data_IF_279759746272
#
_entry.id   IF_279759746272
#
_cell.length_a   1.000
_cell.length_b   1.000
_cell.length_c   1.000
_cell.angle_alpha   90.00
_cell.angle_beta   90.00
_cell.angle_gamma   90.00
#
_symmetry.space_group_name_H-M   'P 1'
#
loop_
_entity.id
_entity.type
_entity.pdbx_description
1 polymer ?
#
# COMPACT_ATOMS: atom_id res chain seq x y z
N UNK A 1 -1.31 -26.70 -19.04
CA UNK A 1 -0.95 -24.91 -18.91
C UNK A 1 0.06 -24.93 -20.21
N UNK A 2 1.00 -25.03 -20.23
CA UNK A 2 1.98 -25.00 -20.68
C UNK A 2 1.43 -25.39 -22.91
N UNK A 3 0.99 -26.39 -22.97
CA UNK A 3 0.42 -26.37 -24.34
C UNK A 3 -0.90 -25.51 -24.94
N UNK A 4 -1.51 -24.90 -23.77
CA UNK A 4 -2.28 -23.72 -23.91
C UNK A 4 -1.78 -22.67 -23.97
N UNK A 5 -0.43 -22.40 -23.74
CA UNK A 5 0.03 -21.11 -23.98
C UNK A 5 0.64 -20.87 -25.34
N UNK A 6 1.36 -22.51 -25.60
CA UNK A 6 1.79 -21.85 -26.99
C UNK A 6 1.09 -22.11 -28.05
N UNK A 7 -0.46 -22.45 -28.01
CA UNK A 7 -1.30 -22.23 -28.97
C UNK A 7 -1.82 -20.86 -29.03
N UNK A 8 -1.79 -19.80 -28.02
CA UNK A 8 -2.15 -18.93 -27.98
C UNK A 8 -0.48 -17.51 -28.74
N UNK A 9 0.02 -17.97 -28.19
CA UNK A 9 1.44 -17.58 -28.58
C UNK A 9 2.05 -17.50 -30.01
N UNK A 10 1.36 -18.48 -30.56
CA UNK A 10 1.27 -18.92 -32.52
C UNK A 10 0.22 -18.32 -32.55
N UNK A 11 -1.13 -18.34 -32.47
CA UNK A 11 -2.07 -17.33 -32.98
C UNK A 11 -2.03 -16.09 -32.92
N UNK A 12 -1.63 -15.51 -32.06
CA UNK A 12 -1.40 -13.69 -31.49
C UNK A 12 -0.07 -13.30 -32.14
N UNK A 13 0.67 -14.14 -31.85
CA UNK A 13 1.89 -13.54 -32.40
C UNK A 13 2.68 -12.27 -31.17
N UNK A 14 4.19 -12.76 -30.98
CA UNK A 14 4.86 -12.20 -29.83
C UNK A 14 4.68 -10.72 -30.05
N UNK A 15 4.50 -9.85 -31.33
CA UNK A 15 4.86 -8.40 -31.70
C UNK A 15 3.86 -8.32 -30.97
N UNK A 16 2.32 -8.78 -31.09
CA UNK A 16 1.08 -8.32 -31.14
C UNK A 16 0.72 -7.81 -29.72
N UNK A 17 1.28 -9.29 -28.56
CA UNK A 17 1.22 -8.94 -27.24
C UNK A 17 2.72 -7.94 -26.60
N UNK A 18 3.25 -7.56 -27.62
CA UNK A 18 4.40 -6.91 -27.07
C UNK A 18 3.98 -5.16 -27.27
N UNK A 19 2.89 -4.99 -28.39
CA UNK A 19 2.02 -3.73 -28.72
C UNK A 19 1.38 -3.33 -27.48
N UNK A 20 0.12 -4.71 -27.22
CA UNK A 20 -0.59 -4.11 -25.77
C UNK A 20 0.44 -3.81 -24.50
N UNK A 21 1.63 -4.62 -24.53
CA UNK A 21 2.08 -4.00 -23.47
C UNK A 21 2.92 -2.62 -23.39
N UNK A 22 3.48 -2.17 -24.59
CA UNK A 22 3.84 -1.16 -24.94
C UNK A 22 2.89 -0.15 -25.31
N UNK A 23 1.84 -0.22 -25.41
CA UNK A 23 1.17 0.98 -25.32
C UNK A 23 0.25 1.08 -24.00
N UNK A 24 0.26 -0.05 -23.07
CA UNK A 24 0.05 0.11 -21.72
C UNK A 24 0.83 1.05 -20.82
N UNK A 25 2.19 1.44 -21.55
CA UNK A 25 3.20 2.21 -20.68
C UNK A 25 3.67 1.72 -19.28
N UNK A 26 3.56 0.49 -19.40
CA UNK A 26 3.76 -0.26 -18.22
C UNK A 26 4.95 0.33 -17.17
N UNK A 27 6.18 0.78 -17.79
CA UNK A 27 7.10 1.80 -16.89
C UNK A 27 6.28 2.51 -15.87
N UNK A 28 5.22 3.59 -16.13
CA UNK A 28 4.10 4.27 -15.75
C UNK A 28 3.19 3.73 -13.80
N UNK A 29 3.57 2.94 -13.83
CA UNK A 29 2.91 1.61 -13.19
C UNK A 29 4.24 1.13 -12.27
N UNK A 30 5.73 1.42 -12.31
CA UNK A 30 6.61 1.00 -11.96
C UNK A 30 6.98 1.07 -10.10
N UNK A 31 6.66 0.36 -9.05
CA UNK A 31 6.58 0.37 -8.26
C UNK A 31 7.67 1.28 -7.65
N UNK A 32 8.30 1.93 -7.10
CA UNK A 32 9.72 2.32 -6.77
C UNK A 32 9.49 1.72 -5.25
N UNK A 33 10.84 0.59 -5.33
CA UNK A 33 11.30 0.53 -4.08
C UNK A 33 11.75 0.60 -3.23
N UNK A 34 11.50 2.67 -3.05
CA UNK A 34 11.85 3.46 -1.97
C UNK A 34 10.53 3.07 -0.93
N UNK A 35 9.50 3.45 -1.32
CA UNK A 35 8.47 3.14 -1.45
C UNK A 35 7.81 1.94 0.08
N UNK A 36 8.11 0.95 -0.23
CA UNK A 36 8.74 -0.09 0.22
C UNK A 36 9.06 0.03 1.95
N UNK A 37 10.44 0.50 1.70
CA UNK A 37 11.47 0.63 2.57
C UNK A 37 10.45 1.75 3.47
N UNK A 38 10.08 2.91 3.06
CA UNK A 38 9.75 3.79 3.58
C UNK A 38 8.36 3.70 4.34
N UNK A 39 7.24 2.70 3.83
CA UNK A 39 6.51 2.16 4.91
C UNK A 39 6.90 1.25 6.05
N UNK A 40 7.77 0.60 5.88
CA UNK A 40 8.86 -0.55 6.64
C UNK A 40 9.50 0.25 7.74
N UNK A 41 9.95 1.50 7.75
CA UNK A 41 10.20 2.71 8.36
C UNK A 41 9.58 2.83 9.43
N UNK A 42 7.95 3.09 8.88
CA UNK A 42 6.56 3.69 9.58
C UNK A 42 6.36 2.55 10.06
N UNK A 43 6.84 1.08 10.09
CA UNK A 43 6.25 -0.26 10.87
C UNK A 43 7.00 0.06 11.97
N UNK A 44 8.27 0.17 11.74
CA UNK A 44 9.33 -0.52 12.77
C UNK A 44 9.27 1.19 14.03
N UNK A 45 8.84 2.38 13.58
CA UNK A 45 8.36 3.62 14.12
C UNK A 45 7.46 3.23 15.46
N UNK A 46 6.92 2.59 14.66
CA UNK A 46 5.21 2.02 15.50
C UNK A 46 5.17 0.97 16.40
N UNK A 47 6.17 0.05 16.04
CA UNK A 47 6.53 -0.99 16.84
C UNK A 47 7.52 -0.76 17.66
N UNK A 48 8.70 0.00 17.63
CA UNK A 48 9.81 0.49 18.83
C UNK A 48 9.43 1.50 19.88
N UNK A 49 7.57 1.55 20.03
CA UNK A 49 7.87 2.76 20.98
C UNK A 49 6.10 2.07 21.66
N UNK A 50 6.32 1.75 22.98
CA UNK A 50 7.45 1.54 23.92
C UNK A 50 6.81 1.15 25.29
N UNK A 51 7.50 0.12 26.33
CA UNK A 51 7.13 0.27 27.55
C UNK A 51 6.63 1.75 28.42
N UNK A 52 5.37 1.70 29.29
CA UNK A 52 4.64 2.92 29.55
C UNK A 52 5.55 3.66 30.06
N UNK A 53 5.80 4.77 29.65
CA UNK A 53 6.35 6.14 29.97
C UNK A 53 5.92 6.49 30.18
N UNK A 54 5.91 7.58 32.22
CA UNK A 54 5.65 8.19 32.47
C UNK A 54 6.22 9.70 32.90
N UNK A 55 5.56 10.52 32.10
CA UNK A 55 6.53 11.59 31.88
C UNK A 55 6.34 12.25 33.56
N UNK A 56 7.79 12.75 33.57
CA UNK A 56 7.95 13.27 35.44
C UNK A 56 7.98 14.56 34.72
N UNK A 57 8.86 15.03 33.84
CA UNK A 57 9.46 16.60 33.60
C UNK A 57 8.29 17.47 32.49
N UNK A 58 8.75 18.82 32.61
CA UNK A 58 8.36 19.57 31.96
C UNK A 58 9.00 18.97 30.17
N UNK A 59 10.09 18.66 29.81
CA UNK A 59 10.78 18.08 28.94
C UNK A 59 10.47 17.05 28.47
N UNK A 60 9.96 16.21 29.68
CA UNK A 60 9.47 14.68 28.90
C UNK A 60 8.12 14.78 28.17
N UNK A 61 7.09 15.69 28.55
CA UNK A 61 6.09 16.27 28.16
C UNK A 61 6.58 17.26 26.52
N UNK A 62 7.57 17.86 26.48
CA UNK A 62 8.05 18.23 25.11
C UNK A 62 8.35 17.24 24.42
N UNK A 63 9.05 16.32 24.99
CA UNK A 63 9.21 15.12 24.03
C UNK A 63 8.35 14.41 23.46
N UNK A 64 7.31 14.05 23.99
CA UNK A 64 6.23 13.16 23.92
C UNK A 64 5.14 13.86 22.87
N UNK A 65 5.47 14.72 22.91
CA UNK A 65 4.33 15.78 22.04
C UNK A 65 5.10 16.18 20.48
N UNK A 66 6.78 16.22 20.59
CA UNK A 66 7.27 16.23 19.05
C UNK A 66 6.98 14.87 18.62
N UNK A 67 6.70 13.33 19.21
CA UNK A 67 6.76 12.23 18.78
C UNK A 67 5.49 11.61 18.44
N UNK A 68 4.72 12.24 18.90
CA UNK A 68 3.02 12.85 18.42
C UNK A 68 2.89 13.28 17.43
N UNK A 69 3.67 14.74 16.88
CA UNK A 69 3.72 15.38 15.74
C UNK A 69 4.48 14.18 14.90
N UNK A 70 5.40 13.64 14.82
CA UNK A 70 6.23 12.58 13.94
C UNK A 70 5.23 11.71 13.60
N UNK A 71 4.93 11.33 14.92
CA UNK A 71 3.58 10.13 14.22
C UNK A 71 2.45 10.76 13.61
N UNK A 72 1.51 11.87 13.45
CA UNK A 72 1.17 12.60 12.60
C UNK A 72 1.58 12.84 11.07
N UNK A 73 2.88 13.30 11.02
CA UNK A 73 3.77 13.39 9.97
C UNK A 73 3.73 12.24 9.30
N UNK A 74 3.94 11.11 9.60
CA UNK A 74 3.96 9.58 9.27
C UNK A 74 2.73 9.18 8.51
N UNK A 75 0.87 9.41 9.33
CA UNK A 75 0.31 9.13 9.21
C UNK A 75 -0.61 9.76 7.55
N UNK A 76 0.12 11.34 7.58
CA UNK A 76 -0.41 12.20 6.31
C UNK A 76 0.31 11.67 4.86
N UNK A 77 1.62 11.56 5.30
CA UNK A 77 2.33 11.02 4.67
C UNK A 77 1.79 9.38 3.87
N UNK A 78 1.87 8.32 4.99
CA UNK A 78 1.17 7.36 4.30
C UNK A 78 0.03 7.42 3.99
N UNK A 79 -1.28 8.31 4.00
CA UNK A 79 -2.31 8.50 3.15
C UNK A 79 -2.19 8.79 1.86
N UNK A 80 -1.00 9.78 1.70
CA UNK A 80 -0.73 10.34 0.40
C UNK A 80 0.05 9.07 -1.01
N UNK A 81 0.72 8.09 -0.09
CA UNK A 81 1.16 6.69 -0.99
C UNK A 81 -0.22 5.83 -0.80
N UNK A 82 -0.87 5.74 0.06
CA UNK A 82 -2.44 4.98 -0.18
C UNK A 82 -3.20 5.42 -1.20
N UNK A 83 -3.62 7.09 -0.82
CA UNK A 83 -4.20 6.78 -2.27
C UNK A 83 -3.54 6.76 -3.68
N UNK A 84 -2.01 7.03 -3.75
CA UNK A 84 -1.65 6.79 -5.12
C UNK A 84 -1.80 5.22 -5.33
N UNK A 85 -1.91 4.85 -4.44
CA UNK A 85 -1.19 3.32 -4.41
C UNK A 85 -3.35 2.82 -5.29
N UNK A 86 -3.95 3.57 -4.48
CA UNK A 86 -5.45 2.83 -5.13
C UNK A 86 -5.42 3.59 -6.29
N UNK A 87 -5.07 4.92 -6.87
CA UNK A 87 -5.21 5.24 -8.11
C UNK A 87 -4.17 4.47 -9.37
N UNK A 88 -3.78 3.86 -9.07
CA UNK A 88 -3.00 3.06 -9.54
C UNK A 88 -2.99 1.45 -9.59
N UNK A 89 -3.91 1.10 -8.82
CA UNK A 89 -4.67 -0.37 -8.85
C UNK A 89 -5.61 -0.60 -9.86
N UNK A 90 -6.71 1.33 -9.73
CA UNK A 90 -7.61 1.15 -10.66
C UNK A 90 -7.52 1.60 -11.90
N UNK A 91 -6.46 2.05 -12.20
CA UNK A 91 -5.81 2.35 -13.38
C UNK A 91 -5.79 0.97 -14.40
N UNK A 92 -4.46 0.38 -13.58
CA UNK A 92 -4.39 -1.09 -13.82
C UNK A 92 -5.38 -1.75 -14.03
N UNK A 93 -6.43 -1.94 -12.98
CA UNK A 93 -7.72 -2.74 -13.31
C UNK A 93 -8.69 -2.11 -14.85
N UNK A 94 -8.27 -1.12 -15.03
CA UNK A 94 -9.36 -0.64 -16.24
C UNK A 94 -8.27 -1.13 -17.54
N UNK A 95 -7.21 -0.98 -17.43
CA UNK A 95 -6.00 -1.44 -18.45
C UNK A 95 -6.50 -3.19 -18.54
N UNK A 96 -6.56 -3.94 -17.45
CA UNK A 96 -6.98 -5.02 -17.50
C UNK A 96 -8.17 -5.63 -18.84
N UNK A 97 -9.49 -4.76 -18.07
CA UNK A 97 -10.77 -4.83 -18.31
C UNK A 97 -11.05 -4.36 -19.68
N UNK A 98 -10.28 -2.88 -20.49
CA UNK A 98 -9.90 -3.23 -21.93
C UNK A 98 -9.51 -3.75 -22.43
N UNK A 99 -8.51 -4.29 -21.88
CA UNK A 99 -7.86 -5.08 -22.95
C UNK A 99 -8.37 -6.71 -22.79
N UNK A 100 -8.65 -6.80 -21.78
CA UNK A 100 -10.15 -8.18 -22.17
C UNK A 100 -11.31 -8.24 -22.73
N UNK A 101 -12.02 -6.90 -22.68
CA UNK A 101 -12.79 -6.50 -23.95
C UNK A 101 -12.56 -6.87 -25.31
N UNK A 102 -11.07 -6.12 -25.71
CA UNK A 102 -10.66 -5.93 -27.15
C UNK A 102 -10.27 -7.70 -26.87
N UNK A 103 -9.83 -8.27 -26.48
CA UNK A 103 -9.48 -9.75 -26.52
C UNK A 103 -10.49 -10.69 -27.33
N UNK A 104 -11.39 -10.49 -26.83
CA UNK A 104 -13.13 -11.02 -26.86
C UNK A 104 -13.71 -10.42 -27.75
N UNK A 105 -13.47 -9.41 -28.23
CA UNK A 105 -13.96 -8.91 -29.79
C UNK A 105 -13.36 -9.15 -30.87
N UNK A 106 -12.35 -8.65 -30.85
CA UNK A 106 -10.98 -9.25 -32.16
C UNK A 106 -10.89 -10.45 -32.46
N UNK A 107 -10.93 -11.23 -31.40
CA UNK A 107 -10.46 -12.64 -31.23
C UNK A 107 -11.04 -13.41 -30.95
N UNK A 108 -12.80 -13.25 -30.88
CA UNK A 108 -13.95 -14.10 -30.49
C UNK A 108 -13.88 -15.62 -31.27
N UNK A 109 -13.26 -15.71 -32.13
CA UNK A 109 -13.34 -17.06 -32.79
C UNK A 109 -12.70 -17.88 -32.48
N UNK A 110 -11.45 -17.17 -32.07
CA UNK A 110 -9.89 -17.83 -31.12
C UNK A 110 -10.56 -18.31 -29.79
N UNK A 111 -11.54 -17.25 -28.84
CA UNK A 111 -11.69 -17.34 -28.01
C UNK A 111 -12.74 -18.22 -27.84
N UNK A 112 -13.97 -18.42 -28.53
CA UNK A 112 -14.68 -19.42 -29.07
C UNK A 112 -13.84 -20.80 -29.02
N UNK A 113 -12.72 -21.27 -29.48
CA UNK A 113 -12.47 -22.47 -29.48
C UNK A 113 -11.82 -23.05 -28.45
N UNK A 114 -11.39 -21.89 -27.49
CA UNK A 114 -11.04 -22.20 -25.83
C UNK A 114 -12.16 -22.17 -24.93
N UNK A 115 -12.89 -23.60 -25.31
CA UNK A 115 -14.07 -24.22 -24.49
C UNK A 115 -13.93 -24.05 -23.40
N UNK A 116 -12.77 -24.52 -22.59
CA UNK A 116 -12.30 -24.44 -21.25
C UNK A 116 -12.00 -23.51 -20.60
N UNK A 117 -12.41 -22.92 -19.42
CA UNK A 117 -12.10 -21.70 -18.19
C UNK A 117 -10.47 -21.86 -18.52
N UNK A 118 -9.86 -22.63 -17.83
CA UNK A 118 -8.37 -22.93 -18.12
C UNK A 118 -7.82 -22.39 -19.32
N UNK A 119 -8.30 -22.23 -20.47
CA UNK A 119 -7.17 -22.22 -21.86
C UNK A 119 -7.55 -20.86 -22.03
N UNK A 120 -8.77 -20.05 -21.49
CA UNK A 120 -9.27 -18.67 -21.19
C UNK A 120 -8.57 -17.79 -20.46
N UNK A 121 -8.16 -18.69 -19.08
CA UNK A 121 -7.29 -17.72 -18.46
C UNK A 121 -5.53 -17.90 -18.71
N UNK A 122 -5.35 -18.71 -19.20
CA UNK A 122 -3.98 -19.00 -19.56
C UNK A 122 -3.70 -17.54 -20.72
N UNK A 123 -4.44 -17.61 -21.63
CA UNK A 123 -4.87 -16.38 -22.85
C UNK A 123 -4.61 -15.18 -21.98
N UNK A 124 -5.30 -14.92 -21.13
CA UNK A 124 -5.39 -13.66 -20.51
C UNK A 124 -4.21 -13.15 -19.39
N UNK A 125 -3.58 -14.80 -18.74
CA UNK A 125 -2.07 -14.51 -18.05
C UNK A 125 -1.21 -14.18 -19.13
N UNK A 126 -1.38 -14.89 -20.38
CA UNK A 126 -0.15 -14.66 -21.39
C UNK A 126 -0.20 -13.22 -21.54
N UNK A 127 -0.97 -12.35 -21.96
CA UNK A 127 -1.27 -11.23 -22.67
C UNK A 127 -1.16 -10.33 -21.33
N UNK A 128 -1.73 -10.00 -20.71
CA UNK A 128 -1.84 -9.19 -19.14
C UNK A 128 -0.96 -9.22 -17.89
N UNK A 129 -0.30 -10.89 -18.11
CA UNK A 129 0.89 -11.30 -17.11
C UNK A 129 1.59 -9.93 -16.50
N UNK A 130 2.28 -9.41 -17.21
CA UNK A 130 2.62 -8.04 -16.60
C UNK A 130 2.21 -7.35 -16.20
N UNK A 131 0.75 -6.79 -16.48
CA UNK A 131 -0.07 -6.11 -15.40
C UNK A 131 -0.82 -6.66 -14.67
N UNK A 132 -0.91 -7.76 -14.55
CA UNK A 132 -1.49 -8.37 -13.18
C UNK A 132 -0.73 -8.18 -12.31
N UNK A 133 0.58 -8.80 -12.72
CA UNK A 133 2.04 -8.77 -11.51
C UNK A 133 1.90 -7.59 -11.09
N UNK A 134 1.92 -6.97 -12.00
CA UNK A 134 2.06 -5.42 -11.27
C UNK A 134 1.17 -4.62 -10.67
N UNK A 135 -0.26 -5.14 -10.72
CA UNK A 135 -1.29 -4.71 -10.03
C UNK A 135 -1.78 -5.48 -8.65
N UNK A 136 -0.79 -6.88 -8.80
CA UNK A 136 -0.19 -7.52 -7.49
C UNK A 136 0.52 -6.89 -6.49
N UNK A 137 1.58 -6.36 -7.20
CA UNK A 137 2.30 -5.84 -6.32
C UNK A 137 1.97 -4.25 -5.53
N UNK A 138 1.18 -3.59 -6.58
CA UNK A 138 0.71 -2.52 -5.95
C UNK A 138 -0.43 -3.10 -4.35
N UNK A 139 -1.12 -3.80 -4.70
CA UNK A 139 -2.12 -4.56 -3.81
C UNK A 139 -1.46 -4.94 -2.34
N UNK A 140 -0.49 -5.63 -2.98
CA UNK A 140 0.45 -5.90 -1.91
C UNK A 140 1.22 -4.61 -0.80
N UNK A 141 1.63 -3.43 -1.56
CA UNK A 141 1.59 -2.46 -1.48
C UNK A 141 0.81 -1.90 -0.28
N UNK A 142 -0.19 -1.92 -1.04
CA UNK A 142 -1.55 -1.20 0.08
C UNK A 142 -1.97 -2.13 0.80
N UNK A 143 -1.97 -3.46 1.05
CA UNK A 143 -2.03 -4.13 2.21
C UNK A 143 -0.85 -3.98 3.51
N UNK A 144 0.28 -3.75 2.62
CA UNK A 144 1.20 -3.54 4.10
C UNK A 144 1.18 -1.79 4.85
N UNK A 145 0.67 -1.01 3.62
CA UNK A 145 0.35 -0.09 4.32
C UNK A 145 -0.60 0.82 4.78
N UNK A 146 -1.96 -0.23 4.95
CA UNK A 146 -3.06 -0.27 5.86
C UNK A 146 -2.32 -1.02 7.30
N UNK A 147 -1.71 -1.90 7.17
CA UNK A 147 -0.64 -2.19 8.43
C UNK A 147 -0.50 -1.29 9.21
N UNK A 148 0.55 -0.77 8.33
CA UNK A 148 1.57 0.44 8.95
C UNK A 148 0.41 1.84 9.50
N UNK A 149 -0.74 2.09 8.95
CA UNK A 149 -1.61 2.95 9.08
C UNK A 149 -2.69 2.31 10.66
N UNK A 150 -2.79 1.21 10.75
CA UNK A 150 -3.34 0.73 12.24
C UNK A 150 -2.51 1.37 13.04
N UNK A 151 -0.99 0.34 13.01
CA UNK A 151 -0.03 0.66 13.96
C UNK A 151 0.11 1.98 14.55
N UNK A 152 0.60 2.80 13.40
CA UNK A 152 0.20 4.11 13.88
C UNK A 152 -0.63 5.13 14.38
N UNK A 153 -1.82 4.79 14.46
CA UNK A 153 -2.64 5.05 15.04
C UNK A 153 -2.87 4.51 16.37
N UNK A 154 -2.45 3.31 16.54
CA UNK A 154 -2.64 2.94 17.77
C UNK A 154 -1.49 3.66 18.77
N UNK A 155 -0.15 4.00 17.98
CA UNK A 155 0.73 4.59 18.64
C UNK A 155 0.46 6.04 19.06
N UNK A 156 -0.06 6.65 18.45
CA UNK A 156 -0.58 8.14 18.18
C UNK A 156 -1.74 8.19 19.49
N UNK A 157 -2.50 7.17 19.53
CA UNK A 157 -3.44 6.95 21.06
C UNK A 157 -3.11 6.70 21.94
N UNK A 158 -1.66 6.14 22.47
CA UNK A 158 -1.12 5.66 23.22
C UNK A 158 -0.18 6.61 23.67
N UNK A 159 0.65 7.33 23.15
CA UNK A 159 1.01 8.74 23.41
C UNK A 159 0.29 9.87 24.17
N UNK A 160 -1.11 9.89 23.10
CA UNK A 160 -1.87 10.83 23.31
C UNK A 160 -2.70 10.53 25.17
N UNK A 161 -2.76 9.49 24.90
CA UNK A 161 -3.28 8.98 26.75
C UNK A 161 -1.91 8.86 27.99
N UNK A 162 -0.46 8.84 27.44
CA UNK A 162 -0.03 9.05 28.46
C UNK A 162 0.89 10.94 28.53
N UNK A 163 0.38 11.33 27.60
CA UNK A 163 0.25 12.98 27.53
C UNK A 163 -0.16 13.89 28.34
N UNK A 164 -2.12 13.02 28.69
CA UNK A 164 -3.08 13.43 29.32
C UNK A 164 -2.97 13.09 30.76
N UNK A 165 -2.52 12.06 30.93
CA UNK A 165 -1.95 11.49 32.17
C UNK A 165 -1.07 12.47 33.19
N UNK A 166 0.68 12.45 32.26
CA UNK A 166 1.29 13.27 32.84
C UNK A 166 1.06 14.75 32.76
N UNK A 167 0.54 15.41 32.14
CA UNK A 167 -0.29 16.45 32.35
C UNK A 167 -1.01 16.76 33.55
N UNK A 168 -1.94 15.73 34.29
CA UNK A 168 -2.69 15.58 35.34
C UNK A 168 -1.65 15.72 36.17
N UNK A 169 -0.93 14.84 36.37
CA UNK A 169 0.12 14.50 37.17
C UNK A 169 0.82 15.69 37.63
N UNK A 170 1.46 16.55 36.80
CA UNK A 170 2.13 17.44 36.91
C UNK A 170 1.36 18.54 37.07
N UNK A 171 0.21 19.34 36.89
CA UNK A 171 -0.54 20.34 37.21
C UNK A 171 -0.84 19.52 38.86
N UNK A 172 -1.20 18.70 39.16
CA UNK A 172 -1.34 18.37 40.39
C UNK A 172 -0.31 18.82 41.49
N UNK A 173 0.85 18.24 40.91
CA UNK A 173 2.31 18.61 41.75
C UNK A 173 2.81 19.82 41.79
N UNK A 174 2.44 21.07 40.69
CA UNK A 174 2.49 22.33 40.63
C UNK A 174 1.41 22.77 41.92
N UNK A 175 0.17 22.56 42.28
CA UNK A 175 -0.78 22.88 42.84
C UNK A 175 -0.38 22.58 44.93
N UNK A 176 0.27 21.23 44.74
CA UNK A 176 0.84 20.83 46.31
C UNK A 176 1.99 21.74 46.61
N UNK A 177 2.51 22.11 45.62
CA UNK A 177 4.11 22.75 45.50
C UNK A 177 3.94 24.90 46.26
N UNK A 178 2.86 24.95 45.62
CA UNK A 178 1.94 26.45 45.96
C UNK A 178 1.47 26.40 47.31
N UNK A 179 1.07 25.32 47.94
CA UNK A 179 0.33 25.21 49.30
C UNK A 179 2.13 24.95 50.20
N UNK A 180 2.95 24.15 50.04
CA UNK A 180 3.71 23.98 50.86
C UNK A 180 5.32 25.03 50.89
N UNK A 181 4.67 26.21 50.30
CA UNK A 181 5.82 27.69 50.26
C UNK A 181 5.02 28.92 50.10
#
# INVERSE_FOLDING_TARGET
MAEAENLFAEAMGDEKVIKINRQAKLQKFALDSSLKDEIRRYIIFAKDNRKPFEPKTADDLKQLIDEMQETQAYRDRLTGIMIQTSIAIDELQIVISTGESYLFTEYNDLMKKCSNKETREAAIRYVFGPVIRRQAQWKSLKGIGEMARQNLNETYFALREIGENGRTILEARKVRRSFDA
#
